data_IF_882640672268
#
_entry.id   IF_882640672268
#
_cell.length_a   1.000
_cell.length_b   1.000
_cell.length_c   1.000
_cell.angle_alpha   90.00
_cell.angle_beta   90.00
_cell.angle_gamma   90.00
#
_symmetry.space_group_name_H-M   'P 1'
#
loop_
_entity.id
_entity.type
_entity.pdbx_description
1 polymer ?
#
# COMPACT_ATOMS: atom_id res chain seq x y z
N UNK A 1 -21.33 16.02 38.88
CA UNK A 1 -21.25 16.36 36.70
C UNK A 1 -19.88 16.63 36.53
N UNK A 2 -19.48 15.56 35.71
CA UNK A 2 -18.10 15.68 35.30
C UNK A 2 -18.58 16.05 33.84
N UNK A 3 -17.75 17.41 33.64
CA UNK A 3 -17.66 17.74 31.94
C UNK A 3 -17.35 16.78 30.84
N UNK A 4 -17.99 16.37 30.49
CA UNK A 4 -18.22 15.29 29.07
C UNK A 4 -17.07 16.28 28.41
N UNK A 5 -15.72 16.14 28.16
CA UNK A 5 -14.68 16.80 27.15
C UNK A 5 -15.50 16.69 25.55
N UNK A 6 -15.84 17.32 24.96
CA UNK A 6 -16.62 17.06 23.38
C UNK A 6 -15.24 15.81 22.41
N UNK A 7 -15.19 14.91 21.77
CA UNK A 7 -14.23 15.18 21.49
C UNK A 7 -13.94 15.60 19.92
N UNK A 8 -12.51 16.06 20.50
CA UNK A 8 -11.79 17.43 19.52
C UNK A 8 -11.69 16.47 17.50
N UNK A 9 -12.47 17.13 17.19
CA UNK A 9 -11.99 16.97 15.55
C UNK A 9 -10.94 16.43 15.07
N UNK A 10 -10.65 14.86 15.42
CA UNK A 10 -9.50 14.75 14.86
C UNK A 10 -9.66 14.78 13.32
N UNK A 11 -8.99 15.77 12.98
CA UNK A 11 -8.69 16.32 11.11
C UNK A 11 -8.09 14.32 10.84
N UNK A 12 -9.27 13.49 10.63
CA UNK A 12 -9.19 12.30 9.95
C UNK A 12 -8.53 12.37 8.72
N UNK A 13 -7.65 12.11 8.30
CA UNK A 13 -7.23 11.85 7.07
C UNK A 13 -8.18 11.06 6.22
N UNK A 14 -9.11 12.05 5.12
CA UNK A 14 -9.57 11.38 4.34
C UNK A 14 -8.90 10.04 3.35
N UNK A 15 -9.00 8.71 3.71
CA UNK A 15 -8.33 7.83 2.90
C UNK A 15 -9.32 6.66 2.24
N UNK A 16 -9.00 6.40 1.47
CA UNK A 16 -10.00 5.03 0.81
C UNK A 16 -9.29 3.54 1.36
N UNK A 17 -10.10 2.82 1.25
CA UNK A 17 -9.48 1.58 2.01
C UNK A 17 -8.98 0.65 0.70
N UNK A 18 -8.48 -0.75 -0.01
CA UNK A 18 -8.48 -1.21 -0.76
C UNK A 18 -9.26 -1.72 -1.28
N UNK A 19 -9.88 -2.17 -0.55
CA UNK A 19 -11.47 -3.17 -1.25
C UNK A 19 -12.69 -2.19 -1.50
N UNK A 20 -12.40 -0.18 -1.54
CA UNK A 20 -12.78 0.31 -2.25
C UNK A 20 -12.15 1.06 -3.65
N UNK A 21 -11.01 0.24 -4.01
CA UNK A 21 -9.91 1.03 -5.54
C UNK A 21 -11.25 0.53 -6.27
N UNK A 22 -10.90 1.11 -7.35
CA UNK A 22 -11.90 0.86 -8.88
C UNK A 22 -10.58 1.27 -9.57
N UNK A 23 -10.85 0.74 -10.96
CA UNK A 23 -9.33 0.16 -12.18
C UNK A 23 -9.33 1.77 -12.56
N UNK A 24 -8.37 2.27 -12.90
CA UNK A 24 -7.58 3.57 -13.30
C UNK A 24 -7.29 4.57 -12.32
N UNK A 25 -6.82 5.80 -12.99
CA UNK A 25 -6.03 7.00 -12.46
C UNK A 25 -6.94 7.35 -11.30
N UNK A 26 -6.40 7.37 -10.15
CA UNK A 26 -7.21 7.07 -8.87
C UNK A 26 -6.79 8.90 -8.25
N UNK A 27 -7.82 9.49 -8.50
CA UNK A 27 -7.84 10.51 -6.96
C UNK A 27 -8.47 10.47 -5.38
N UNK A 28 -8.04 9.33 -5.42
CA UNK A 28 -8.31 8.63 -3.74
C UNK A 28 -7.12 8.51 -3.55
N UNK A 29 -6.79 8.85 -1.92
CA UNK A 29 -6.03 8.85 -1.25
C UNK A 29 -5.78 7.00 -0.28
N UNK A 30 -4.78 7.14 -0.20
CA UNK A 30 -5.06 5.41 0.92
C UNK A 30 -3.82 5.88 1.44
N UNK A 31 -4.01 4.87 2.88
CA UNK A 31 -3.18 4.98 3.94
C UNK A 31 -2.39 3.89 4.16
N UNK A 32 -1.49 3.08 3.99
CA UNK A 32 -0.86 1.88 4.14
C UNK A 32 0.15 1.72 4.95
N UNK A 33 0.64 0.29 5.43
CA UNK A 33 1.23 -0.02 6.19
C UNK A 33 2.23 -1.08 5.51
N UNK A 34 3.80 -0.54 5.02
CA UNK A 34 4.72 -1.25 4.52
C UNK A 34 5.13 -2.76 4.97
N UNK A 35 5.00 -3.47 4.14
CA UNK A 35 5.40 -5.09 4.63
C UNK A 35 6.91 -5.84 3.96
N UNK A 36 6.74 -5.56 2.73
CA UNK A 36 7.89 -6.22 2.25
C UNK A 36 8.14 -5.06 0.80
N UNK A 37 9.29 -5.55 0.51
CA UNK A 37 9.61 -4.85 -0.95
C UNK A 37 10.85 -5.65 -1.67
N UNK A 38 11.15 -6.16 -2.92
CA UNK A 38 12.05 -6.18 -3.79
C UNK A 38 11.84 -6.19 -5.02
N UNK A 39 12.93 -6.17 -5.61
CA UNK A 39 13.44 -5.94 -7.30
C UNK A 39 12.72 -6.23 -7.86
N UNK A 40 11.77 -6.41 -8.77
CA UNK A 40 11.16 -6.88 -10.11
C UNK A 40 11.95 -7.23 -11.51
N UNK A 41 12.54 -8.10 -12.06
CA UNK A 41 12.90 -8.93 -13.10
C UNK A 41 12.51 -8.96 -14.09
N UNK A 42 12.81 -8.73 -15.36
CA UNK A 42 12.32 -9.22 -16.59
C UNK A 42 13.15 -10.59 -16.59
N UNK A 43 12.43 -11.81 -16.22
CA UNK A 43 13.44 -13.50 -16.77
C UNK A 43 13.30 -13.76 -18.21
N UNK A 44 12.68 -12.91 -19.11
CA UNK A 44 12.85 -13.05 -20.61
C UNK A 44 13.99 -12.50 -21.24
N UNK A 45 14.09 -11.43 -20.30
CA UNK A 45 15.36 -10.42 -21.22
C UNK A 45 16.78 -10.10 -19.89
N UNK A 46 17.55 -11.69 -19.43
CA UNK A 46 18.30 -11.44 -18.96
C UNK A 46 18.08 -11.21 -17.28
N UNK A 47 17.11 -11.16 -16.89
CA UNK A 47 16.50 -10.94 -15.42
C UNK A 47 16.80 -9.03 -15.40
N UNK A 48 16.72 -8.24 -16.45
CA UNK A 48 16.80 -6.81 -16.39
C UNK A 48 15.80 -6.35 -15.46
N UNK A 49 16.49 -5.39 -14.60
CA UNK A 49 15.32 -5.00 -13.89
C UNK A 49 14.37 -3.94 -14.12
N UNK A 50 13.17 -4.31 -14.10
CA UNK A 50 12.12 -3.53 -14.46
C UNK A 50 11.37 -2.45 -13.42
N UNK A 51 11.52 -2.40 -12.10
CA UNK A 51 11.28 -1.86 -11.05
C UNK A 51 11.07 -2.34 -9.81
N UNK A 52 10.83 -1.81 -8.61
CA UNK A 52 10.25 -2.46 -7.23
C UNK A 52 8.81 -3.05 -7.31
N UNK A 53 8.64 -3.98 -6.54
CA UNK A 53 7.23 -4.49 -6.22
C UNK A 53 7.28 -4.20 -4.51
N UNK A 54 6.26 -3.73 -4.41
CA UNK A 54 5.79 -3.83 -3.02
C UNK A 54 4.32 -4.30 -2.07
N UNK A 55 4.65 -5.11 -0.85
CA UNK A 55 3.72 -5.38 -0.55
C UNK A 55 2.88 -4.51 0.31
N UNK A 56 1.82 -4.03 0.52
CA UNK A 56 1.15 -2.83 1.50
C UNK A 56 0.01 -3.44 2.35
N UNK A 57 -0.28 -3.35 3.55
CA UNK A 57 -1.33 -3.50 4.66
C UNK A 57 -2.57 -1.85 4.80
N UNK A 58 -3.51 -2.19 4.59
CA UNK A 58 -4.27 -1.15 5.01
C UNK A 58 -4.79 -1.50 6.22
N UNK A 59 -5.91 -1.09 7.03
CA UNK A 59 -6.40 -0.86 8.35
C UNK A 59 -7.62 -2.30 7.94
N UNK A 60 -8.05 -2.63 7.14
CA UNK A 60 -8.69 -4.06 6.98
C UNK A 60 -8.09 -5.32 6.91
N UNK A 61 -8.30 -6.05 7.85
CA UNK A 61 -7.80 -7.28 8.39
C UNK A 61 -8.15 -8.20 7.08
N UNK A 62 -6.76 -9.11 6.48
CA UNK A 62 -7.30 -9.38 5.62
C UNK A 62 -6.87 -9.26 4.43
N UNK A 63 -7.03 -7.44 3.92
CA UNK A 63 -6.67 -7.10 2.44
C UNK A 63 -4.71 -6.48 2.29
N UNK A 64 -4.41 -7.32 1.45
CA UNK A 64 -2.47 -7.15 1.08
C UNK A 64 -2.77 -6.54 -0.56
N UNK A 65 -2.43 -5.71 -0.67
CA UNK A 65 -2.31 -5.42 -2.21
C UNK A 65 -0.92 -5.24 -2.50
N UNK A 66 -0.77 -5.50 -3.73
CA UNK A 66 0.42 -5.42 -4.02
C UNK A 66 0.72 -3.83 -5.27
N UNK A 67 1.90 -3.29 -4.99
CA UNK A 67 2.79 -1.76 -5.54
C UNK A 67 3.40 -2.44 -6.74
N UNK A 68 3.11 -1.37 -7.72
CA UNK A 68 4.89 -1.61 -8.54
C UNK A 68 5.11 -0.22 -9.07
N UNK A 69 6.42 0.20 -9.03
CA UNK A 69 6.93 1.31 -9.21
C UNK A 69 8.00 0.87 -10.28
N UNK A 70 7.53 1.15 -11.55
CA UNK A 70 8.46 1.54 -12.36
C UNK A 70 9.85 1.79 -12.70
N UNK A 71 10.79 0.74 -13.50
CA UNK A 71 12.24 1.49 -13.10
C UNK A 71 12.49 2.68 -13.30
N UNK A 72 12.37 3.44 -14.40
CA UNK A 72 12.39 4.92 -14.31
C UNK A 72 12.09 5.91 -13.06
N UNK A 73 11.41 5.38 -12.29
CA UNK A 73 10.73 5.98 -11.33
C UNK A 73 11.59 5.29 -9.69
N UNK A 74 12.30 4.31 -10.04
CA UNK A 74 12.38 3.16 -8.40
C UNK A 74 13.42 4.07 -7.80
N UNK A 75 14.24 4.64 -8.16
CA UNK A 75 15.14 5.25 -7.52
C UNK A 75 14.61 6.52 -6.52
N UNK A 76 13.39 7.17 -6.97
CA UNK A 76 13.17 8.31 -6.62
C UNK A 76 12.01 7.65 -5.60
N UNK A 77 11.28 7.27 -5.98
CA UNK A 77 10.47 6.25 -4.60
C UNK A 77 10.63 5.73 -3.72
N UNK A 78 11.92 4.68 -4.20
CA UNK A 78 12.53 3.54 -2.61
C UNK A 78 13.21 4.79 -1.49
N UNK A 79 13.58 5.75 -1.45
CA UNK A 79 13.77 6.78 -0.02
C UNK A 79 12.25 6.26 0.64
N UNK A 80 11.43 6.65 0.18
CA UNK A 80 9.91 6.68 0.81
C UNK A 80 9.19 5.44 0.87
N UNK A 81 9.75 4.59 0.97
CA UNK A 81 9.26 2.96 0.94
C UNK A 81 9.94 2.40 1.99
N UNK A 82 9.83 2.69 3.39
CA UNK A 82 10.73 2.71 4.73
C UNK A 82 9.43 1.65 5.15
N UNK A 83 10.36 0.47 6.07
CA UNK A 83 9.15 -0.31 7.14
C UNK A 83 9.03 0.60 8.39
N UNK A 84 7.96 0.16 8.31
CA UNK A 84 7.64 0.61 10.19
C UNK A 84 6.53 1.51 10.25
N UNK A 85 6.84 2.18 8.77
CA UNK A 85 5.72 4.07 8.84
C UNK A 85 4.65 3.44 8.29
N UNK A 86 3.33 4.30 8.49
CA UNK A 86 2.33 4.44 7.78
C UNK A 86 2.52 5.70 7.04
N UNK A 87 2.28 5.16 5.52
CA UNK A 87 2.89 6.19 4.68
C UNK A 87 1.26 6.63 3.97
N UNK A 88 0.76 7.53 3.56
CA UNK A 88 -0.07 8.01 2.66
C UNK A 88 0.17 8.13 0.98
N UNK A 89 -0.45 7.55 0.45
CA UNK A 89 -0.06 7.89 -1.06
C UNK A 89 -1.16 8.61 -1.72
N UNK A 90 -1.11 9.72 -2.39
CA UNK A 90 -2.15 10.09 -3.72
C UNK A 90 -1.35 9.98 -4.74
N UNK A 91 -2.70 10.15 -5.72
CA UNK A 91 -2.47 10.18 -7.16
C UNK A 91 -1.57 9.21 -8.10
N UNK A 92 -2.35 7.82 -7.61
CA UNK A 92 -1.89 6.71 -8.12
C UNK A 92 -2.63 6.01 -9.48
N UNK A 93 -2.08 4.71 -10.09
CA UNK A 93 -2.92 4.21 -10.81
C UNK A 93 -3.27 2.74 -10.15
N UNK A 94 -4.67 2.43 -10.23
CA UNK A 94 -5.36 0.94 -10.46
C UNK A 94 -5.37 0.42 -11.40
N UNK A 95 -3.94 -0.80 -11.62
CA UNK A 95 -3.94 -1.30 -12.57
C UNK A 95 -4.70 -2.94 -12.48
N UNK A 96 -5.71 -3.40 -13.81
CA UNK A 96 -6.04 -4.77 -13.69
C UNK A 96 -4.78 -5.27 -13.57
N UNK A 97 -4.64 -6.49 -12.30
CA UNK A 97 -3.72 -8.15 -12.68
C UNK A 97 -3.88 -8.66 -13.74
N UNK A 98 -3.40 -9.15 -14.85
CA UNK A 98 -2.79 -10.29 -15.61
C UNK A 98 -2.46 -11.58 -14.77
N UNK A 99 -3.65 -12.27 -14.67
CA UNK A 99 -4.16 -13.46 -14.23
C UNK A 99 -2.58 -14.49 -14.35
N UNK A 100 -1.83 -13.94 -14.60
CA UNK A 100 -0.23 -14.29 -14.82
C UNK A 100 0.76 -14.47 -13.23
N UNK A 101 0.75 -13.31 -13.06
CA UNK A 101 1.61 -13.23 -11.82
C UNK A 101 1.03 -12.84 -10.71
N UNK A 102 -0.16 -13.64 -9.93
CA UNK A 102 -1.29 -12.91 -9.24
C UNK A 102 0.06 -13.40 -7.52
N UNK A 103 0.41 -12.09 -6.93
CA UNK A 103 1.02 -11.75 -5.93
C UNK A 103 0.04 -11.86 -4.59
N UNK A 104 -0.95 -11.59 -4.83
CA UNK A 104 -1.95 -11.39 -3.50
C UNK A 104 -3.32 -11.37 -4.13
N UNK A 105 -4.28 -12.08 -3.34
CA UNK A 105 -5.66 -12.38 -3.66
C UNK A 105 -6.67 -11.39 -3.91
N UNK A 106 -6.01 -10.10 -3.89
CA UNK A 106 -6.64 -8.75 -4.61
C UNK A 106 -6.63 -8.75 -6.17
N UNK A 107 -7.41 -8.56 -6.39
CA UNK A 107 -7.55 -8.09 -8.02
C UNK A 107 -6.99 -7.21 -8.68
N UNK A 108 -6.02 -6.32 -7.74
CA UNK A 108 -5.91 -5.03 -8.60
C UNK A 108 -4.62 -4.51 -8.03
N UNK A 109 -3.72 -4.11 -8.60
CA UNK A 109 -2.17 -3.42 -7.87
C UNK A 109 -2.24 -1.96 -8.10
N UNK A 110 -1.48 -1.48 -6.89
CA UNK A 110 -1.32 0.26 -7.39
C UNK A 110 -0.07 0.24 -8.36
N UNK A 111 0.38 1.16 -8.95
CA UNK A 111 1.26 1.37 -9.56
C UNK A 111 1.36 3.30 -9.56
N UNK A 112 2.81 3.33 -9.29
CA UNK A 112 3.20 4.73 -8.90
C UNK A 112 3.86 4.83 -10.29
N UNK A 113 2.94 6.35 -10.84
CA UNK A 113 3.26 7.01 -11.82
C UNK A 113 3.81 8.42 -11.00
N UNK A 114 4.37 9.11 -12.31
CA UNK A 114 5.18 10.65 -11.89
C UNK A 114 4.44 11.78 -10.60
N UNK A 115 3.74 11.26 -11.07
CA UNK A 115 2.42 12.29 -10.41
C UNK A 115 2.24 11.92 -8.48
N UNK A 116 2.42 10.62 -8.60
CA UNK A 116 2.49 9.74 -7.25
C UNK A 116 3.21 10.45 -6.14
N UNK A 117 2.72 11.05 -4.98
CA UNK A 117 2.98 11.78 -3.61
C UNK A 117 2.83 10.68 -2.71
N UNK A 118 4.03 10.98 -2.14
CA UNK A 118 3.89 10.04 -0.84
C UNK A 118 4.31 11.10 0.58
N UNK A 119 3.47 10.25 1.57
CA UNK A 119 3.58 11.60 2.70
C UNK A 119 3.73 10.77 3.79
N UNK A 120 4.37 10.71 4.81
CA UNK A 120 4.39 9.93 6.15
C UNK A 120 3.25 10.43 6.82
N UNK A 121 2.21 9.47 7.56
CA UNK A 121 0.87 9.99 8.43
C UNK A 121 1.60 9.45 9.44
N UNK A 122 1.80 11.10 10.28
CA UNK A 122 2.25 11.71 11.50
C UNK A 122 1.30 11.78 12.47
N UNK A 123 0.00 12.11 12.24
CA UNK A 123 -1.16 12.00 13.09
C UNK A 123 -2.54 11.72 12.66
N UNK A 124 -3.09 10.74 13.15
CA UNK A 124 -4.55 10.56 13.05
C UNK A 124 -4.34 9.12 12.31
N UNK A 125 -3.43 8.20 12.21
CA UNK A 125 -3.21 7.17 11.02
C UNK A 125 -3.81 6.22 11.09
N UNK A 126 -4.60 5.58 10.96
CA UNK A 126 -5.49 4.59 11.18
C UNK A 126 -4.74 3.32 11.62
N UNK A 127 -5.32 2.38 12.61
CA UNK A 127 -4.63 1.74 13.25
C UNK A 127 -4.19 0.17 12.32
N UNK A 128 -3.41 -0.05 11.60
CA UNK A 128 -3.04 -0.71 10.66
C UNK A 128 -2.04 -2.41 11.57
N UNK A 129 -2.65 -3.03 11.97
CA UNK A 129 -1.86 -4.04 13.10
C UNK A 129 -1.06 -5.80 12.03
N UNK A 130 -0.17 -5.63 11.53
CA UNK A 130 0.39 -6.60 11.48
C UNK A 130 0.50 -8.17 12.10
N UNK A 131 0.18 -8.19 13.44
CA UNK A 131 0.18 -9.05 13.77
C UNK A 131 -0.86 -10.13 13.55
N UNK A 132 -2.01 -9.52 13.21
CA UNK A 132 -3.36 -9.84 12.80
C UNK A 132 -3.17 -11.41 11.87
N UNK A 133 -2.24 -10.97 11.38
CA UNK A 133 -1.59 -11.83 9.49
C UNK A 133 -0.41 -13.50 10.01
N UNK A 134 -0.06 -12.96 11.51
CA UNK A 134 0.66 -14.31 11.78
C UNK A 134 -0.02 -15.27 12.69
N UNK A 135 -0.96 -15.02 13.25
CA UNK A 135 -2.24 -16.01 13.79
C UNK A 135 -2.75 -16.49 12.77
N UNK A 136 -3.18 -16.30 11.55
CA UNK A 136 -3.54 -17.25 10.44
C UNK A 136 -2.52 -18.56 10.05
N UNK A 137 -1.13 -18.08 10.55
CA UNK A 137 -0.25 -19.21 10.20
C UNK A 137 0.02 -20.22 10.66
N UNK A 138 -0.75 -20.09 12.11
CA UNK A 138 0.06 -21.36 12.99
C UNK A 138 -1.41 -21.92 12.65
N UNK A 139 -1.52 -23.24 12.88
CA UNK A 139 -1.86 -24.60 12.77
C UNK A 139 -2.92 -25.02 10.93
N UNK A 140 -1.37 -25.76 10.26
CA UNK A 140 -1.66 -27.29 10.85
C UNK A 140 -0.42 -28.21 10.91
N UNK A 141 -0.07 -28.97 11.74
CA UNK A 141 0.60 -29.76 11.68
C UNK A 141 0.80 -30.79 10.64
#
# INVERSE_FOLDING_TARGET
>A
MFLSASPVPQTGVCHSTFGSLCPGRSSQSIAYRFLRLWDSLNLKKDREFVGITVLFLDEKVNFVIHGFTPVGRASHYKPSLKADFIVKVDCFEVARCSSMYKITDHSFPIRFISLTIIDEVITGAPEINIQSRLDCSTISK
#
